data_IF_867086445077
#
_entry.id   IF_867086445077
#
_cell.length_a   1.000
_cell.length_b   1.000
_cell.length_c   1.000
_cell.angle_alpha   90.00
_cell.angle_beta   90.00
_cell.angle_gamma   90.00
#
_symmetry.space_group_name_H-M   'P 1'
#
loop_
_entity.id
_entity.type
_entity.pdbx_description
1 polymer ?
#
# COMPACT_ATOMS: atom_id res chain seq x y z
N UNK A 1 3.09 -13.99 7.43
CA UNK A 1 3.89 -13.40 8.27
C UNK A 1 5.45 -13.62 7.71
N UNK A 2 5.90 -14.62 7.39
CA UNK A 2 7.43 -14.48 6.69
C UNK A 2 7.24 -13.59 5.56
N UNK A 3 6.41 -13.76 4.68
CA UNK A 3 6.25 -13.17 2.69
C UNK A 3 6.45 -11.41 3.47
N UNK A 4 5.27 -11.14 4.44
CA UNK A 4 5.52 -9.48 4.12
C UNK A 4 7.14 -9.23 5.44
N UNK A 5 7.61 -10.26 5.96
CA UNK A 5 9.04 -9.54 6.45
C UNK A 5 10.06 -9.13 5.56
N UNK A 6 10.05 -10.40 4.54
CA UNK A 6 10.69 -10.18 3.35
C UNK A 6 10.96 -9.33 2.11
N UNK A 7 9.66 -9.09 2.00
CA UNK A 7 9.48 -7.60 1.07
C UNK A 7 9.91 -6.82 1.82
N UNK A 8 9.23 -6.33 3.16
CA UNK A 8 9.39 -5.06 4.28
C UNK A 8 11.08 -4.74 3.97
N UNK A 9 11.97 -5.45 4.18
CA UNK A 9 12.96 -5.29 4.14
C UNK A 9 13.51 -4.92 3.14
N UNK A 10 13.19 -5.43 1.41
CA UNK A 10 13.66 -4.83 0.43
C UNK A 10 12.95 -3.58 0.02
N UNK A 11 11.71 -3.50 0.63
CA UNK A 11 11.43 -2.11 0.40
C UNK A 11 11.92 -0.58 0.98
N UNK A 12 12.35 -1.45 2.43
CA UNK A 12 13.26 -0.03 2.88
C UNK A 12 14.36 -0.07 2.42
N UNK A 13 15.78 -1.23 1.85
CA UNK A 13 16.31 -1.18 1.27
C UNK A 13 16.95 -0.27 0.17
N UNK A 14 15.59 -0.36 -1.02
CA UNK A 14 15.03 0.22 -2.08
C UNK A 14 14.60 1.13 -1.78
N UNK A 15 14.16 2.24 -0.65
CA UNK A 15 13.94 3.64 -0.16
C UNK A 15 12.82 3.71 -1.14
N UNK A 16 11.53 2.60 -1.58
CA UNK A 16 10.65 2.97 -2.52
C UNK A 16 9.70 3.77 -1.90
N UNK A 17 9.41 3.51 -0.73
CA UNK A 17 8.31 4.24 0.00
C UNK A 17 8.95 5.72 0.23
N UNK A 18 8.29 6.75 0.10
CA UNK A 18 8.69 8.27 0.48
C UNK A 18 8.38 8.30 2.21
N UNK A 19 9.32 9.31 2.67
CA UNK A 19 9.08 10.03 3.89
C UNK A 19 8.16 10.38 4.58
N UNK A 20 7.86 10.91 3.44
CA UNK A 20 5.77 11.52 3.87
C UNK A 20 5.12 10.10 3.88
N UNK A 21 5.12 8.86 3.87
CA UNK A 21 4.11 7.93 3.78
C UNK A 21 4.16 7.24 4.94
N UNK A 22 3.20 7.32 6.33
CA UNK A 22 2.85 7.18 7.63
C UNK A 22 2.34 5.71 7.63
N UNK A 23 1.27 5.67 6.48
CA UNK A 23 0.12 4.58 6.75
C UNK A 23 0.82 3.58 6.68
N UNK A 24 0.40 2.37 7.25
CA UNK A 24 1.14 1.30 6.66
C UNK A 24 2.19 0.77 7.24
N UNK A 25 2.95 1.66 7.82
CA UNK A 25 4.69 1.70 8.10
C UNK A 25 4.84 1.33 9.32
N UNK A 26 5.70 0.52 9.62
CA UNK A 26 6.21 0.04 11.10
C UNK A 26 6.52 1.65 11.60
N UNK A 27 6.58 1.76 12.91
CA UNK A 27 7.00 2.84 13.54
C UNK A 27 6.65 4.44 13.70
N UNK A 28 5.64 4.40 12.12
CA UNK A 28 4.63 5.59 11.53
C UNK A 28 3.32 5.27 12.56
N UNK A 29 2.79 6.84 13.09
CA UNK A 29 1.68 6.88 13.28
C UNK A 29 0.82 8.00 12.71
N UNK A 30 -0.86 8.27 12.62
CA UNK A 30 -0.89 9.34 12.11
C UNK A 30 -0.80 10.71 12.97
N UNK A 31 -0.75 10.35 14.15
CA UNK A 31 -0.53 11.56 15.03
C UNK A 31 1.14 12.12 14.21
N UNK A 32 2.03 11.46 14.57
CA UNK A 32 3.58 11.78 13.81
C UNK A 32 2.84 12.81 12.27
N UNK A 33 2.25 12.21 11.40
CA UNK A 33 1.52 12.75 10.23
C UNK A 33 1.19 14.33 10.41
N UNK A 34 0.21 13.95 11.47
CA UNK A 34 -0.72 15.12 11.94
C UNK A 34 0.13 16.46 12.36
N UNK A 35 1.59 16.00 13.27
CA UNK A 35 2.20 17.05 13.79
C UNK A 35 2.98 17.77 12.79
N UNK A 36 3.67 16.68 11.63
CA UNK A 36 4.81 17.14 10.29
C UNK A 36 3.58 18.32 9.45
N UNK A 37 2.66 18.14 9.27
CA UNK A 37 1.00 19.10 8.97
C UNK A 37 1.27 19.96 9.42
N UNK A 38 1.04 20.07 11.05
CA UNK A 38 0.74 21.29 11.54
C UNK A 38 2.35 21.68 11.27
N UNK A 39 3.26 21.74 11.90
CA UNK A 39 4.67 22.11 11.84
C UNK A 39 4.89 23.16 10.14
N UNK A 40 4.07 22.25 9.18
CA UNK A 40 4.69 23.11 7.87
C UNK A 40 3.34 24.19 7.67
N UNK A 41 2.49 24.12 8.32
CA UNK A 41 1.29 25.24 8.46
C UNK A 41 1.93 26.10 9.38
N UNK A 42 2.43 25.61 10.39
CA UNK A 42 2.68 27.08 11.32
C UNK A 42 4.37 27.75 10.44
N UNK A 43 5.05 26.89 10.48
CA UNK A 43 6.41 27.77 9.53
C UNK A 43 6.00 28.42 8.06
N UNK A 44 4.89 28.30 7.51
CA UNK A 44 4.53 28.72 6.08
C UNK A 44 3.69 30.09 6.93
N UNK A 45 2.87 29.83 7.94
CA UNK A 45 2.30 31.69 8.76
C UNK A 45 3.16 32.39 9.00
N UNK A 46 4.49 31.97 9.66
CA UNK A 46 5.59 32.31 9.94
C UNK A 46 6.50 33.24 9.25
N UNK A 47 6.46 32.69 7.89
CA UNK A 47 6.98 33.35 6.76
C UNK A 47 6.20 33.88 6.01
N UNK A 48 5.09 34.47 6.56
CA UNK A 48 4.02 35.38 5.76
C UNK A 48 3.36 34.68 4.56
N UNK A 49 3.50 33.43 4.13
CA UNK A 49 3.36 32.64 3.26
C UNK A 49 2.01 32.03 3.44
N UNK A 50 0.82 32.14 2.18
CA UNK A 50 -0.14 31.63 2.55
C UNK A 50 0.07 29.64 2.28
N UNK A 51 -0.69 29.20 3.16
CA UNK A 51 -0.62 27.89 3.19
C UNK A 51 -2.30 27.28 2.59
N UNK A 52 -2.07 26.45 1.00
CA UNK A 52 -3.04 26.07 0.74
C UNK A 52 -2.80 24.01 0.71
N UNK A 53 -3.75 23.56 0.95
CA UNK A 53 -3.92 22.09 1.36
C UNK A 53 -4.82 21.48 0.52
N UNK A 54 -4.95 20.51 -0.33
CA UNK A 54 -6.11 19.81 -0.92
C UNK A 54 -5.76 17.93 -0.20
N UNK A 55 -6.82 17.74 0.18
CA UNK A 55 -7.33 16.20 0.79
C UNK A 55 -7.72 15.53 0.02
N UNK A 56 -7.20 14.07 -0.94
CA UNK A 56 -7.48 13.67 -1.72
C UNK A 56 -8.13 12.08 -1.06
N UNK A 57 -9.29 11.49 -0.96
CA UNK A 57 -9.38 10.50 -0.63
C UNK A 57 -9.61 9.43 -2.04
N UNK A 58 -9.77 7.97 -1.99
CA UNK A 58 -10.02 7.13 -3.04
C UNK A 58 -10.90 5.90 -2.45
N UNK A 59 -12.34 6.23 -2.82
CA UNK A 59 -12.91 5.26 -2.62
C UNK A 59 -13.03 3.93 -3.13
N UNK A 60 -12.63 2.64 -2.02
CA UNK A 60 -12.43 1.61 -2.59
C UNK A 60 -11.10 1.13 -3.14
N UNK A 61 -9.89 1.72 -2.16
CA UNK A 61 -8.82 1.80 -3.00
C UNK A 61 -8.35 0.40 -3.21
N UNK A 62 -8.84 -0.25 -2.69
CA UNK A 62 -8.33 -2.13 -2.81
C UNK A 62 -9.10 -2.78 -4.25
N UNK A 63 -10.56 -2.54 -3.98
CA UNK A 63 -10.84 -2.95 -5.53
C UNK A 63 -10.90 -2.17 -6.65
N UNK A 64 -10.65 -1.13 -6.61
CA UNK A 64 -10.21 0.00 -8.24
C UNK A 64 -8.47 -0.04 -8.08
N UNK A 65 -7.72 -1.30 -7.70
CA UNK A 65 -6.12 -1.25 -7.80
C UNK A 65 -6.09 -1.34 -9.32
N UNK A 66 -5.56 -1.17 -10.56
CA UNK A 66 -5.29 -1.35 -11.25
C UNK A 66 -4.29 -2.69 -11.37
N UNK A 67 -4.53 -4.01 -11.73
CA UNK A 67 -3.66 -5.07 -11.07
C UNK A 67 -2.83 -5.40 -12.20
N UNK A 68 -2.85 -4.83 -13.25
CA UNK A 68 -2.08 -5.11 -14.36
C UNK A 68 -0.64 -3.62 -14.11
N UNK A 69 -1.17 -2.63 -13.74
CA UNK A 69 0.30 -1.51 -13.32
C UNK A 69 0.62 -2.02 -11.69
N UNK A 70 0.08 -2.34 -11.19
CA UNK A 70 0.45 -2.87 -9.94
C UNK A 70 1.74 -3.99 -9.97
N UNK A 71 1.43 -4.29 -10.95
CA UNK A 71 2.28 -6.03 -11.10
C UNK A 71 3.62 -5.69 -11.85
N UNK A 72 3.20 -4.78 -12.96
CA UNK A 72 4.40 -3.95 -13.71
C UNK A 72 5.56 -3.43 -12.68
N UNK A 73 4.74 -2.72 -11.27
CA UNK A 73 5.88 -2.53 -10.58
C UNK A 73 6.53 -2.84 -9.43
N UNK A 74 5.38 -3.97 -9.23
CA UNK A 74 6.10 -5.19 -8.19
C UNK A 74 7.49 -6.02 -9.35
N UNK A 75 7.15 -5.98 -10.19
CA UNK A 75 8.27 -6.97 -11.43
C UNK A 75 9.35 -5.61 -11.38
N UNK A 76 9.67 -4.49 -11.05
CA UNK A 76 10.91 -3.98 -11.38
C UNK A 76 11.38 -3.77 -9.59
N UNK A 77 10.64 -4.09 -8.86
CA UNK A 77 11.05 -3.80 -7.40
C UNK A 77 11.42 -4.94 -7.07
N UNK A 78 10.72 -5.67 -7.20
CA UNK A 78 10.97 -7.61 -6.45
C UNK A 78 11.73 -8.60 -6.99
N UNK A 79 12.17 -9.63 -6.62
CA UNK A 79 13.04 -10.53 -7.31
C UNK A 79 11.61 -11.65 -7.88
N UNK A 80 11.94 -12.46 -8.55
CA UNK A 80 11.17 -12.93 -9.58
C UNK A 80 10.36 -13.61 -8.71
N UNK A 81 10.91 -14.62 -7.84
CA UNK A 81 10.32 -15.46 -7.01
C UNK A 81 8.90 -14.82 -6.01
N UNK A 82 9.09 -13.50 -5.36
CA UNK A 82 8.40 -12.94 -4.86
C UNK A 82 7.38 -12.42 -5.59
N UNK A 83 7.62 -11.81 -7.04
CA UNK A 83 6.56 -11.76 -8.17
C UNK A 83 5.81 -12.25 -8.38
N UNK A 84 5.92 -13.70 -9.02
CA UNK A 84 5.16 -14.93 -8.88
C UNK A 84 4.44 -15.53 -8.01
N UNK A 85 4.62 -15.33 -6.73
CA UNK A 85 3.45 -15.90 -5.95
C UNK A 85 2.58 -14.55 -5.76
N UNK A 86 3.03 -13.43 -6.14
CA UNK A 86 2.24 -11.99 -5.56
C UNK A 86 1.15 -12.06 -6.87
N UNK A 87 1.53 -12.44 -7.87
CA UNK A 87 0.71 -12.53 -9.28
C UNK A 87 -0.06 -13.23 -9.25
N UNK A 88 0.07 -14.48 -8.92
CA UNK A 88 -0.84 -16.03 -9.02
C UNK A 88 -1.68 -15.21 -7.58
N UNK A 89 -1.38 -14.50 -6.54
CA UNK A 89 -2.49 -14.19 -5.72
C UNK A 89 -3.22 -13.11 -6.16
N UNK A 90 -2.85 -12.38 -7.03
CA UNK A 90 -3.40 -11.12 -7.55
C UNK A 90 -4.74 -11.48 -8.72
N UNK A 91 -3.95 -12.26 -9.78
CA UNK A 91 -4.63 -12.54 -11.26
C UNK A 91 -5.25 -13.95 -10.69
N UNK A 92 -6.23 -14.26 -11.52
CA UNK A 92 -7.42 -15.20 -11.50
C UNK A 92 -7.66 -16.02 -10.06
N UNK A 93 -8.38 -15.02 -9.65
CA UNK A 93 -8.60 -15.33 -7.91
C UNK A 93 -10.33 -16.19 -8.42
N UNK A 94 -10.42 -17.27 -7.64
CA UNK A 94 -11.63 -17.87 -7.51
C UNK A 94 -11.82 -18.25 -6.41
N UNK A 95 -12.90 -18.10 -5.28
CA UNK A 95 -13.35 -18.00 -4.23
C UNK A 95 -14.28 -19.30 -4.02
N UNK A 96 -13.78 -20.63 -3.48
CA UNK A 96 -14.48 -21.45 -3.16
C UNK A 96 -15.23 -22.00 -1.74
N UNK A 97 -16.61 -22.13 -1.47
CA UNK A 97 -16.95 -22.33 -0.06
C UNK A 97 -17.26 -23.98 0.14
N UNK A 98 -16.20 -24.45 1.02
CA UNK A 98 -17.09 -25.60 1.37
C UNK A 98 -17.72 -26.09 2.55
N UNK A 99 -18.92 -26.58 2.94
CA UNK A 99 -19.69 -26.67 4.07
C UNK A 99 -19.77 -28.38 4.15
N UNK A 100 -19.23 -29.01 4.88
CA UNK A 100 -19.02 -30.34 5.18
C UNK A 100 -18.63 -31.20 4.19
N UNK A 101 -19.57 -31.91 3.12
CA UNK A 101 -19.31 -32.64 1.70
C UNK A 101 -19.25 -31.57 0.43
N UNK A 102 -20.19 -30.29 0.47
CA UNK A 102 -20.61 -29.55 -0.39
C UNK A 102 -19.91 -28.78 -0.77
N UNK A 103 -19.14 -28.28 -1.95
CA UNK A 103 -18.42 -27.47 -2.36
C UNK A 103 -19.55 -26.16 -3.43
N UNK A 104 -19.66 -25.32 -2.85
CA UNK A 104 -19.83 -23.90 -3.77
C UNK A 104 -19.43 -24.22 -5.23
N UNK A 105 -20.14 -23.53 -6.23
CA UNK A 105 -19.40 -23.00 -7.44
C UNK A 105 -18.35 -22.25 -7.66
N UNK A 106 -17.09 -22.13 -7.89
CA UNK A 106 -16.02 -21.08 -8.58
C UNK A 106 -16.88 -19.68 -8.68
N UNK A 107 -16.46 -18.34 -7.73
CA UNK A 107 -17.20 -17.40 -7.76
C UNK A 107 -15.94 -16.47 -8.21
N UNK A 108 -15.31 -16.00 -8.96
CA UNK A 108 -14.24 -14.66 -9.14
C UNK A 108 -14.48 -13.71 -8.45
#
# INVERSE_FOLDING_TARGET
>A
KILLKRILNIVVESKILPDSQFGFRAKHSTIHQIHRIVDKISFSLEEKQYFTGTLLDVSQAFDRVWHAGLLFKLKLILPSTYYLILKSYLEDRFFLVRYGSSTSSPKQ
#
